data_IF_920909673701
#
_entry.id   IF_920909673701
#
_cell.length_a   1.000
_cell.length_b   1.000
_cell.length_c   1.000
_cell.angle_alpha   90.00
_cell.angle_beta   90.00
_cell.angle_gamma   90.00
#
_symmetry.space_group_name_H-M   'P 1'
#
loop_
_entity.id
_entity.type
_entity.pdbx_description
1 polymer ?
#
# COMPACT_ATOMS: atom_id res chain seq x y z
N UNK A 1 14.14 3.36 10.47
CA UNK A 1 13.98 4.26 11.70
C UNK A 1 15.07 5.26 11.92
N UNK A 2 16.12 5.17 11.91
CA UNK A 2 17.06 6.07 12.33
C UNK A 2 17.05 7.19 10.58
N UNK A 3 16.41 7.01 9.52
CA UNK A 3 15.92 8.11 8.65
C UNK A 3 14.67 8.50 8.95
N UNK A 4 13.49 7.98 9.47
CA UNK A 4 12.54 8.92 10.10
C UNK A 4 12.67 9.91 11.09
N UNK A 5 13.86 9.66 11.81
CA UNK A 5 14.47 9.98 12.85
C UNK A 5 15.11 11.22 12.11
N UNK A 6 15.70 11.13 11.56
CA UNK A 6 16.75 12.39 11.13
C UNK A 6 15.55 13.51 10.08
N UNK A 7 14.95 12.75 9.45
CA UNK A 7 13.53 13.24 8.51
C UNK A 7 12.93 14.28 9.32
N UNK A 8 12.60 13.74 10.70
CA UNK A 8 11.48 14.35 11.80
C UNK A 8 12.50 15.68 12.21
N UNK A 9 13.50 15.49 12.31
CA UNK A 9 14.36 16.25 12.62
C UNK A 9 14.61 18.01 12.14
N UNK A 10 14.41 17.50 11.12
CA UNK A 10 13.98 18.40 9.37
C UNK A 10 12.59 19.19 9.53
N UNK A 11 11.87 18.82 10.67
CA UNK A 11 11.12 19.24 10.36
C UNK A 11 9.78 18.54 9.45
N UNK A 12 10.08 17.40 9.20
CA UNK A 12 9.03 17.00 8.00
C UNK A 12 8.18 15.57 9.26
N UNK A 13 6.99 15.72 8.90
CA UNK A 13 5.90 14.70 9.67
C UNK A 13 5.98 13.53 8.70
N UNK A 14 6.77 12.53 9.32
CA UNK A 14 6.60 10.87 8.64
C UNK A 14 5.38 10.08 9.48
N UNK A 15 4.34 9.67 9.28
CA UNK A 15 3.69 8.76 9.73
C UNK A 15 4.99 7.27 9.94
N UNK A 16 4.54 6.94 11.40
CA UNK A 16 5.69 5.42 11.65
C UNK A 16 5.09 4.70 10.24
N UNK A 17 6.19 3.61 10.01
CA UNK A 17 5.79 2.82 9.11
C UNK A 17 5.70 3.24 7.07
N UNK A 18 5.59 4.21 6.99
CA UNK A 18 5.35 5.44 5.47
C UNK A 18 6.73 4.99 5.18
N UNK A 19 7.78 4.39 5.33
CA UNK A 19 8.99 4.72 4.62
C UNK A 19 9.52 3.19 4.12
N UNK A 20 9.12 1.95 4.73
CA UNK A 20 9.37 0.59 4.48
C UNK A 20 8.59 0.23 2.79
N UNK A 21 9.63 -0.39 2.39
CA UNK A 21 9.54 -0.75 1.04
C UNK A 21 9.40 0.24 0.88
N UNK A 22 9.92 1.39 0.61
CA UNK A 22 10.53 2.51 -0.32
C UNK A 22 11.63 2.95 -0.46
N UNK A 23 12.88 2.46 -0.06
CA UNK A 23 14.10 2.49 -0.21
C UNK A 23 14.54 0.20 -1.21
N UNK A 24 14.76 0.76 -2.46
CA UNK A 24 16.01 0.14 -3.10
C UNK A 24 17.29 -0.16 -3.03
N UNK A 25 18.20 -0.93 -2.40
CA UNK A 25 19.27 -1.09 -2.62
C UNK A 25 20.19 -1.98 -4.11
N UNK A 26 21.16 -1.58 -4.53
CA UNK A 26 21.48 -2.61 -5.10
C UNK A 26 22.83 -2.24 -5.37
N UNK A 27 23.87 -3.30 -5.61
CA UNK A 27 25.79 -3.18 -4.96
C UNK A 27 26.41 -3.56 -6.42
N UNK A 28 26.75 -3.02 -7.27
CA UNK A 28 27.60 -3.67 -7.75
C UNK A 28 28.85 -3.15 -8.00
N UNK A 29 29.82 -4.49 -7.74
CA UNK A 29 31.44 -3.75 -7.80
C UNK A 29 31.85 -3.12 -6.96
N UNK A 30 31.62 -2.84 -5.93
CA UNK A 30 31.64 -1.56 -4.59
C UNK A 30 31.01 -0.36 -5.27
N UNK A 31 29.94 -0.69 -5.77
CA UNK A 31 29.17 0.80 -6.15
C UNK A 31 27.53 0.39 -5.56
N UNK A 32 27.62 1.03 -4.78
CA UNK A 32 25.87 0.93 -3.73
C UNK A 32 25.13 2.30 -4.61
N UNK A 33 24.12 1.80 -5.25
CA UNK A 33 22.84 2.48 -5.52
C UNK A 33 21.22 2.49 -4.50
N UNK A 34 21.00 3.72 -4.23
CA UNK A 34 19.84 3.51 -3.21
C UNK A 34 18.68 4.53 -4.04
N UNK A 35 17.59 3.41 -4.48
CA UNK A 35 16.42 4.29 -4.69
C UNK A 35 15.83 4.56 -4.44
N UNK A 36 15.04 5.48 -4.26
CA UNK A 36 13.76 6.54 -2.93
C UNK A 36 13.11 6.94 -3.97
N UNK A 37 11.70 6.27 -3.48
CA UNK A 37 10.54 7.06 -3.86
C UNK A 37 9.60 7.52 -3.12
N UNK A 38 9.34 8.81 -2.88
CA UNK A 38 7.97 9.89 -1.93
C UNK A 38 7.16 10.45 -3.18
N UNK A 39 6.30 10.65 -1.95
CA UNK A 39 4.73 11.36 -3.21
C UNK A 39 4.70 13.00 -3.16
N UNK A 40 6.03 13.81 -2.63
CA UNK A 40 6.05 14.88 -2.28
C UNK A 40 7.75 14.80 -2.65
N UNK A 41 7.94 16.07 -3.70
CA UNK A 41 9.37 16.36 -4.26
C UNK A 41 10.20 17.14 -2.93
N UNK A 42 9.46 18.27 -2.59
CA UNK A 42 10.21 18.88 -1.83
C UNK A 42 10.55 18.20 0.06
N UNK A 43 9.77 16.94 0.30
CA UNK A 43 10.23 16.57 1.13
C UNK A 43 11.16 15.19 0.77
N UNK A 44 10.99 14.58 -0.51
CA UNK A 44 11.90 13.67 -1.11
C UNK A 44 13.72 14.38 -1.24
N UNK A 45 14.04 15.82 -0.91
CA UNK A 45 15.15 16.00 -1.30
C UNK A 45 15.54 15.94 -0.19
N UNK A 46 14.59 16.52 0.99
CA UNK A 46 15.19 16.46 2.43
C UNK A 46 15.62 14.76 3.19
N UNK A 47 14.57 13.75 2.69
CA UNK A 47 14.66 12.28 2.88
C UNK A 47 16.38 12.26 2.01
N UNK A 48 16.49 12.24 1.30
CA UNK A 48 17.74 11.98 0.15
C UNK A 48 18.89 12.35 1.31
N UNK A 49 18.86 13.90 1.62
CA UNK A 49 20.06 14.32 2.12
C UNK A 49 20.30 13.90 3.74
N UNK A 50 19.14 13.50 4.80
CA UNK A 50 19.10 12.93 5.60
C UNK A 50 19.89 11.48 5.29
N UNK A 51 19.06 10.84 4.42
CA UNK A 51 19.89 9.41 3.97
C UNK A 51 21.12 9.56 3.83
N UNK A 52 21.87 10.27 3.08
CA UNK A 52 22.89 10.20 2.62
C UNK A 52 23.61 10.75 4.05
N UNK A 53 23.27 11.92 4.94
CA UNK A 53 24.35 12.28 6.03
C UNK A 53 24.16 10.66 7.18
N UNK A 54 23.41 9.99 7.47
CA UNK A 54 23.35 8.60 8.17
C UNK A 54 24.33 7.31 7.59
N UNK A 55 24.10 7.42 6.08
CA UNK A 55 25.43 6.76 5.89
C UNK A 55 26.58 7.09 5.80
N UNK A 56 26.93 8.69 5.92
CA UNK A 56 28.02 9.00 6.13
C UNK A 56 28.57 8.79 7.29
N UNK A 57 27.53 9.15 8.24
CA UNK A 57 27.72 9.41 10.02
C UNK A 57 28.17 7.88 10.65
N UNK A 58 27.09 7.59 10.22
CA UNK A 58 27.05 5.44 10.62
C UNK A 58 27.94 4.02 10.22
N UNK A 59 28.68 4.77 8.91
CA UNK A 59 29.42 4.04 7.85
C UNK A 59 29.79 2.56 8.76
N UNK A 60 30.38 2.94 10.07
CA UNK A 60 31.10 2.02 10.58
C UNK A 60 30.24 0.65 11.16
N UNK A 61 29.20 1.04 11.54
CA UNK A 61 27.90 -0.07 12.04
C UNK A 61 27.23 -0.90 11.07
N UNK A 62 27.24 -0.33 9.83
CA UNK A 62 26.59 -0.95 8.56
C UNK A 62 27.86 -1.72 7.49
N UNK A 63 28.74 -1.08 7.76
CA UNK A 63 29.94 -1.59 6.99
C UNK A 63 31.00 -2.45 8.13
N UNK A 64 30.44 -3.01 8.78
CA UNK A 64 31.47 -4.05 10.07
C UNK A 64 32.40 -4.85 9.15
N UNK A 65 31.77 -5.32 7.91
CA UNK A 65 32.63 -6.02 7.09
C UNK A 65 34.20 -5.94 7.28
N UNK A 66 34.29 -4.73 7.18
CA UNK A 66 35.97 -4.37 6.99
C UNK A 66 36.17 -3.68 8.63
N UNK A 67 36.47 -4.85 9.24
CA UNK A 67 36.76 -4.91 10.68
C UNK A 67 36.65 -3.79 11.27
N UNK A 68 35.87 -2.94 11.60
CA UNK A 68 35.29 -1.97 12.52
C UNK A 68 36.45 -0.46 12.07
N UNK A 69 37.05 -0.67 10.93
CA UNK A 69 37.63 0.69 10.43
C UNK A 69 36.73 1.47 9.71
N UNK A 70 36.77 2.83 10.04
CA UNK A 70 35.53 3.46 8.61
C UNK A 70 36.03 3.38 7.38
N UNK A 71 34.27 2.78 6.83
CA UNK A 71 34.47 2.97 5.34
C UNK A 71 34.76 4.49 4.61
N UNK A 72 35.47 4.87 4.00
CA UNK A 72 35.36 5.81 3.59
C UNK A 72 34.57 5.99 2.21
N UNK A 73 33.17 6.59 2.51
CA UNK A 73 31.72 6.55 2.08
C UNK A 73 31.80 8.32 0.91
N UNK A 74 32.36 7.91 -0.02
CA UNK A 74 32.29 9.04 -1.09
C UNK A 74 31.28 9.10 -2.00
N UNK A 75 30.21 9.66 -2.12
CA UNK A 75 29.43 10.22 -2.57
C UNK A 75 29.81 10.13 -4.11
N UNK A 76 29.01 9.33 -5.09
CA UNK A 76 29.64 9.17 -6.75
C UNK A 76 29.10 10.17 -7.35
N UNK A 77 27.77 10.45 -6.87
CA UNK A 77 26.73 11.38 -8.38
C UNK A 77 25.53 12.05 -7.31
N UNK A 78 25.02 12.80 -7.72
CA UNK A 78 23.87 13.91 -7.04
C UNK A 78 22.41 13.41 -6.92
N UNK A 79 21.80 13.68 -5.69
CA UNK A 79 20.63 12.91 -5.79
C UNK A 79 19.98 13.80 -7.32
N UNK A 80 19.07 12.72 -8.16
CA UNK A 80 18.26 13.49 -9.53
C UNK A 80 17.10 13.22 -8.99
N UNK A 81 16.36 13.70 -8.48
CA UNK A 81 14.59 13.62 -8.50
C UNK A 81 13.95 13.67 -9.71
N UNK A 82 13.33 12.43 -10.03
CA UNK A 82 12.22 12.46 -10.70
C UNK A 82 11.17 11.97 -11.01
N UNK A 83 10.33 12.77 -11.62
CA UNK A 83 8.43 11.95 -11.36
C UNK A 83 8.56 10.91 -11.71
N UNK A 84 8.41 10.14 -10.63
CA UNK A 84 7.61 8.55 -11.19
C UNK A 84 6.37 8.78 -11.32
N UNK A 85 5.86 7.91 -12.37
CA UNK A 85 4.31 7.35 -12.38
C UNK A 85 3.49 6.68 -11.14
N UNK A 86 2.77 7.04 -10.80
CA UNK A 86 2.29 6.57 -9.18
C UNK A 86 1.95 4.89 -9.46
N UNK A 87 2.19 4.37 -8.72
CA UNK A 87 1.88 2.75 -8.63
C UNK A 87 0.75 2.06 -9.19
N UNK A 88 0.23 1.57 -9.59
CA UNK A 88 -1.08 0.78 -10.59
C UNK A 88 -1.72 0.62 -9.53
N UNK A 89 -1.36 0.34 -7.93
CA UNK A 89 -2.25 -0.52 -6.81
C UNK A 89 -2.89 1.20 -6.56
N UNK A 90 -2.15 2.47 -6.79
CA UNK A 90 -2.89 3.91 -6.57
C UNK A 90 -4.20 4.36 -7.23
N UNK A 91 -3.82 3.84 -8.88
CA UNK A 91 -4.63 3.96 -10.10
C UNK A 91 -6.07 3.47 -9.61
N UNK A 92 -5.69 1.99 -9.50
CA UNK A 92 -6.91 1.00 -9.28
C UNK A 92 -7.91 1.09 -7.74
N UNK A 93 -6.76 1.79 -6.70
CA UNK A 93 -7.58 1.73 -5.50
C UNK A 93 -9.09 1.92 -5.18
N UNK A 94 -9.29 2.93 -5.80
CA UNK A 94 -10.75 3.02 -5.32
C UNK A 94 -11.65 2.75 -6.41
N UNK A 95 -11.69 1.79 -7.56
CA UNK A 95 -12.07 1.13 -8.77
C UNK A 95 -12.27 -0.44 -7.65
N UNK A 96 -10.99 -0.90 -7.10
CA UNK A 96 -11.41 -1.81 -6.69
C UNK A 96 -12.32 -2.58 -5.14
N UNK A 97 -12.15 -0.83 -4.92
CA UNK A 97 -13.26 -0.78 -3.26
C UNK A 97 -14.58 -0.52 -3.69
N UNK A 98 -14.96 -0.10 -4.77
CA UNK A 98 -15.79 0.48 -5.54
C UNK A 98 -16.82 -1.14 -5.53
N UNK A 99 -15.69 -1.72 -6.89
CA UNK A 99 -16.00 -3.33 -6.97
C UNK A 99 -16.06 -4.46 -6.11
N UNK A 100 -15.20 -4.22 -5.03
CA UNK A 100 -15.45 -4.81 -3.96
C UNK A 100 -17.11 -5.26 -2.83
N UNK A 101 -17.12 -3.81 -2.60
CA UNK A 101 -18.55 -3.25 -1.73
C UNK A 101 -19.63 -3.82 -2.58
N UNK A 102 -19.72 -3.31 -4.09
CA UNK A 102 -20.60 -4.20 -4.69
C UNK A 102 -20.81 -5.45 -4.96
N UNK A 103 -19.92 -5.91 -4.96
CA UNK A 103 -19.97 -7.85 -4.72
C UNK A 103 -20.23 -8.38 -3.71
N UNK A 104 -19.81 -7.30 -2.64
CA UNK A 104 -20.44 -7.90 -1.01
C UNK A 104 -21.89 -7.39 -0.88
N UNK A 105 -21.93 -6.79 -1.14
CA UNK A 105 -23.56 -5.77 -1.28
C UNK A 105 -24.47 -6.78 -1.98
N UNK A 106 -24.43 -7.27 -3.05
CA UNK A 106 -24.63 -8.63 -4.07
C UNK A 106 -25.02 -9.56 -3.56
N UNK A 107 -23.41 -10.22 -2.55
CA UNK A 107 -23.45 -11.37 -2.14
C UNK A 107 -24.39 -11.45 -0.95
N UNK A 108 -24.66 -10.43 -0.20
CA UNK A 108 -25.37 -10.08 0.89
C UNK A 108 -26.89 -9.51 0.92
N UNK A 109 -27.16 -9.16 -0.12
CA UNK A 109 -28.24 -9.52 -0.77
C UNK A 109 -28.95 -10.26 -1.32
N UNK A 110 -28.21 -11.37 -2.04
CA UNK A 110 -28.36 -12.85 -2.44
C UNK A 110 -28.91 -13.79 -1.13
N UNK A 111 -27.88 -13.48 -0.08
CA UNK A 111 -27.77 -14.01 0.92
C UNK A 111 -29.16 -14.03 2.10
N UNK A 112 -29.57 -12.74 1.98
CA UNK A 112 -30.65 -12.20 2.64
C UNK A 112 -31.86 -12.42 1.90
N UNK A 113 -31.62 -12.84 0.92
CA UNK A 113 -33.15 -13.44 -0.08
C UNK A 113 -33.24 -15.09 0.60
N UNK A 114 -32.29 -15.41 0.49
CA UNK A 114 -31.95 -16.97 0.18
C UNK A 114 -32.31 -17.67 1.72
N UNK A 115 -32.09 -16.69 2.71
CA UNK A 115 -32.52 -17.21 4.35
C UNK A 115 -33.77 -16.26 4.44
N UNK A 116 -34.54 -15.48 3.44
CA UNK A 116 -36.25 -15.29 3.96
C UNK A 116 -36.98 -15.84 3.80
N UNK A 117 -37.77 -16.62 5.18
CA UNK A 117 -39.04 -17.45 4.82
C UNK A 117 -40.13 -17.50 4.09
N UNK A 118 -40.35 -15.89 3.95
CA UNK A 118 -41.59 -15.69 2.95
C UNK A 118 -41.54 -16.38 1.47
N UNK A 119 -42.75 -16.87 1.00
CA UNK A 119 -43.13 -17.49 0.17
C UNK A 119 -43.64 -16.45 -0.63
N UNK A 120 -43.27 -15.56 -1.96
CA UNK A 120 -43.94 -14.73 -2.63
C UNK A 120 -44.81 -14.94 -3.92
N UNK A 121 -44.23 -16.21 -4.63
CA UNK A 121 -44.62 -16.79 -5.53
C UNK A 121 -45.47 -17.75 -5.18
N UNK A 122 -46.54 -18.07 -6.68
CA UNK A 122 -47.45 -19.89 -6.49
C UNK A 122 -46.22 -20.81 -7.08
N UNK A 123 -44.74 -20.52 -7.70
CA UNK A 123 -44.01 -21.20 -8.03
C UNK A 123 -43.30 -21.77 -6.31
N UNK A 124 -42.91 -20.78 -5.59
CA UNK A 124 -41.99 -21.30 -4.26
C UNK A 124 -43.11 -21.83 -3.40
N UNK A 125 -44.78 -21.81 -3.36
CA UNK A 125 -45.43 -22.98 -3.20
C UNK A 125 -45.44 -24.40 -3.58
N UNK A 126 -45.40 -24.13 -5.27
CA UNK A 126 -45.70 -25.45 -5.72
C UNK A 126 -44.43 -26.50 -5.75
N UNK A 127 -43.19 -25.93 -5.58
CA UNK A 127 -42.32 -26.30 -4.56
C UNK A 127 -41.90 -26.63 -4.11
N UNK A 128 -42.53 -26.57 -2.90
CA UNK A 128 -42.87 -27.98 -1.69
C UNK A 128 -43.66 -28.49 -1.46
N UNK A 129 -44.45 -29.10 -2.89
CA UNK A 129 -44.89 -30.13 -3.24
C UNK A 129 -46.56 -29.73 -2.79
N UNK A 130 -46.73 -28.32 -2.85
CA UNK A 130 -47.93 -28.31 -2.15
C UNK A 130 -49.00 -27.56 -3.38
N UNK A 131 -50.45 -28.22 -3.65
CA UNK A 131 -50.75 -27.61 -5.00
C UNK A 131 -51.49 -26.16 -4.86
N UNK A 132 -51.40 -24.87 -5.07
CA UNK A 132 -52.50 -24.24 -5.48
C UNK A 132 -53.47 -24.01 -5.99
N UNK A 133 -54.47 -23.74 -5.22
CA UNK A 133 -55.97 -23.72 -5.54
C UNK A 133 -56.18 -22.25 -6.10
N UNK A 134 -55.95 -21.77 -5.70
CA UNK A 134 -56.09 -19.79 -6.09
C UNK A 134 -55.07 -19.34 -5.17
N UNK A 135 -55.03 -17.88 -6.31
CA UNK A 135 -54.33 -16.76 -5.78
C UNK A 135 -55.34 -15.35 -5.53
N UNK A 136 -54.96 -14.72 -4.56
CA UNK A 136 -55.68 -13.39 -3.74
C UNK A 136 -54.55 -12.34 -4.89
N UNK A 137 -56.02 -11.54 -5.62
CA UNK A 137 -55.40 -10.63 -5.92
C UNK A 137 -54.42 -9.55 -5.58
N UNK A 138 -53.03 -9.01 -5.80
CA UNK A 138 -53.03 -8.08 -4.75
C UNK A 138 -53.71 -6.50 -5.46
N UNK A 139 -53.69 -5.58 -4.45
CA UNK A 139 -54.42 -4.55 -4.82
C UNK A 139 -53.67 -3.36 -5.40
#
# INVERSE_FOLDING_TARGET
DEVATAVMAQGVEIPPGALYGRFSSDNERSVGQVGIGWNDAAALDVIAKAAIEVLQTRNAVYFAQLGGTPATVTILDEPRINPAPPPLTDRFGPLIRIGLGLVAGVALALLAHALDPALRRREDVEALGLPVISSIPKQ
#
